data_IF_168014925578
#
_entry.id   IF_168014925578
#
_cell.length_a   1.000
_cell.length_b   1.000
_cell.length_c   1.000
_cell.angle_alpha   90.00
_cell.angle_beta   90.00
_cell.angle_gamma   90.00
#
_symmetry.space_group_name_H-M   'P 1'
#
loop_
_entity.id
_entity.type
_entity.pdbx_description
1 polymer ?
#
# COMPACT_ATOMS: atom_id res chain seq x y z
N UNK A 1 -9.97 -9.18 -16.06
CA UNK A 1 -11.34 -9.08 -15.95
C UNK A 1 -11.63 -8.82 -14.80
N UNK A 2 -11.79 -8.96 -13.55
CA UNK A 2 -12.47 -8.58 -12.42
C UNK A 2 -11.87 -7.16 -12.34
N UNK A 3 -10.43 -6.72 -12.01
CA UNK A 3 -10.67 -4.94 -11.66
C UNK A 3 -10.83 -4.56 -13.28
N UNK A 4 -11.09 -4.55 -14.71
CA UNK A 4 -11.74 -4.43 -15.73
C UNK A 4 -13.02 -3.80 -15.53
N UNK A 5 -13.78 -4.99 -15.07
CA UNK A 5 -15.50 -4.91 -14.71
C UNK A 5 -15.92 -3.63 -14.04
N UNK A 6 -14.67 -3.45 -12.73
CA UNK A 6 -14.91 -2.65 -11.74
C UNK A 6 -14.96 -1.52 -11.85
N UNK A 7 -13.81 -1.12 -12.82
CA UNK A 7 -12.98 0.37 -13.32
C UNK A 7 -14.58 0.58 -14.00
N UNK A 8 -15.09 -0.12 -15.53
CA UNK A 8 -15.35 0.36 -16.12
C UNK A 8 -16.96 0.57 -15.24
N UNK A 9 -17.52 0.08 -14.26
CA UNK A 9 -18.87 0.21 -13.75
C UNK A 9 -18.80 1.49 -12.20
N UNK A 10 -17.47 2.11 -11.97
CA UNK A 10 -17.07 2.75 -11.08
C UNK A 10 -18.17 4.44 -11.98
N UNK A 11 -18.67 4.66 -10.89
CA UNK A 11 -19.71 5.95 -11.26
C UNK A 11 -18.56 7.18 -10.82
N UNK A 12 -17.58 7.46 -10.15
CA UNK A 12 -16.34 8.29 -10.17
C UNK A 12 -15.02 7.81 -11.01
N UNK A 13 -15.09 7.16 -12.18
CA UNK A 13 -13.54 6.69 -13.14
C UNK A 13 -12.96 8.19 -13.20
N UNK A 14 -11.62 8.21 -13.34
CA UNK A 14 -10.71 8.49 -13.58
C UNK A 14 -9.62 7.96 -14.29
N UNK A 15 -9.44 8.12 -15.48
CA UNK A 15 -8.70 7.38 -16.13
C UNK A 15 -7.13 7.76 -15.42
N UNK A 16 -6.62 8.99 -15.14
CA UNK A 16 -5.46 9.38 -14.25
C UNK A 16 -5.33 8.82 -13.36
N UNK A 17 -6.29 8.76 -12.40
CA UNK A 17 -5.91 8.17 -11.29
C UNK A 17 -5.87 6.51 -11.47
N UNK A 18 -6.33 5.96 -12.44
CA UNK A 18 -6.47 4.11 -12.96
C UNK A 18 -4.95 4.01 -13.18
N UNK A 19 -4.14 5.08 -13.85
CA UNK A 19 -2.97 4.88 -14.71
C UNK A 19 -1.73 5.37 -13.32
N UNK A 20 -1.93 6.33 -12.40
CA UNK A 20 -1.36 6.62 -11.53
C UNK A 20 -1.60 5.59 -10.47
N UNK A 21 -2.54 4.74 -10.09
CA UNK A 21 -2.31 3.44 -9.28
C UNK A 21 -1.93 2.59 -9.82
N UNK A 22 -1.97 2.20 -11.13
CA UNK A 22 -0.66 1.27 -11.79
C UNK A 22 0.53 1.25 -11.46
N UNK A 23 0.80 2.96 -12.27
CA UNK A 23 2.51 3.52 -11.93
C UNK A 23 2.76 3.26 -10.51
N UNK A 24 2.19 3.67 -9.90
CA UNK A 24 2.99 3.41 -7.78
C UNK A 24 2.62 1.86 -7.76
N UNK A 25 1.27 0.87 -8.20
CA UNK A 25 1.65 -0.75 -7.76
C UNK A 25 3.03 -1.17 -8.30
N UNK A 26 3.69 -0.93 -9.34
CA UNK A 26 5.26 -1.00 -10.37
C UNK A 26 5.98 -0.70 -9.00
N UNK A 27 5.73 0.74 -8.81
CA UNK A 27 6.77 1.29 -7.80
C UNK A 27 7.00 0.64 -6.87
N UNK A 28 5.91 0.02 -5.94
CA UNK A 28 5.79 -0.44 -4.74
C UNK A 28 6.48 -2.03 -5.25
N UNK A 29 6.00 -2.42 -6.06
CA UNK A 29 6.50 -3.91 -6.25
C UNK A 29 8.48 -3.80 -6.82
N UNK A 30 8.57 -2.85 -7.27
CA UNK A 30 10.15 -2.29 -7.57
C UNK A 30 11.11 -2.30 -6.32
N UNK A 31 10.49 -1.09 -5.32
CA UNK A 31 10.91 -0.82 -4.14
C UNK A 31 11.19 -2.42 -3.26
N UNK A 32 10.22 -3.27 -3.27
CA UNK A 32 9.79 -4.36 -2.69
C UNK A 32 11.24 -5.50 -3.11
N UNK A 33 11.17 -5.70 -4.51
CA UNK A 33 12.01 -6.92 -4.92
C UNK A 33 13.55 -5.98 -4.19
N UNK A 34 13.78 -4.45 -4.68
CA UNK A 34 15.31 -4.02 -4.45
C UNK A 34 15.49 -3.92 -2.94
N UNK A 35 14.61 -3.92 -2.17
CA UNK A 35 14.62 -3.65 -1.01
C UNK A 35 15.19 -5.17 -0.07
N UNK A 36 14.74 -6.20 -0.71
CA UNK A 36 15.01 -7.79 -0.47
C UNK A 36 16.08 -8.30 -1.13
N UNK A 37 16.67 -7.70 -2.43
CA UNK A 37 17.92 -7.82 -2.76
C UNK A 37 19.47 -7.20 -1.86
N UNK A 38 18.46 -6.50 -1.62
CA UNK A 38 19.32 -5.50 -0.56
C UNK A 38 20.10 -5.80 0.83
N UNK A 39 18.67 -6.84 1.50
CA UNK A 39 18.97 -7.52 2.51
C UNK A 39 19.94 -8.87 2.40
N UNK A 40 19.72 -9.25 0.96
CA UNK A 40 20.33 -10.49 0.83
C UNK A 40 21.94 -10.00 0.88
N UNK A 41 21.96 -8.90 -0.21
CA UNK A 41 23.66 -8.46 -0.73
C UNK A 41 24.77 -8.16 0.74
N UNK A 42 24.12 -7.66 1.72
CA UNK A 42 24.66 -7.05 2.63
C UNK A 42 24.25 -7.47 3.77
N UNK A 43 25.51 -8.47 4.34
CA UNK A 43 24.92 -8.95 5.59
C UNK A 43 25.00 -8.49 6.96
N UNK A 44 25.20 -7.03 6.79
CA UNK A 44 25.35 -6.09 7.95
C UNK A 44 24.46 -5.13 8.07
N UNK A 45 23.32 -5.40 7.10
CA UNK A 45 22.58 -4.14 7.26
C UNK A 45 20.99 -5.20 7.68
N UNK A 46 20.60 -4.37 8.72
CA UNK A 46 19.25 -4.82 9.10
C UNK A 46 18.49 -3.95 8.45
N UNK A 47 16.91 -5.16 8.30
CA UNK A 47 15.95 -4.13 7.57
C UNK A 47 15.66 -2.77 7.93
N UNK A 48 15.80 -2.93 9.50
CA UNK A 48 16.04 -1.39 9.73
C UNK A 48 16.00 -0.15 9.56
N UNK A 49 17.73 -0.53 9.90
CA UNK A 49 18.70 0.18 9.12
C UNK A 49 18.18 0.96 7.43
N UNK A 50 18.14 -0.45 6.67
CA UNK A 50 17.33 -0.34 5.20
C UNK A 50 16.12 0.72 4.88
N UNK A 51 15.24 0.66 6.08
CA UNK A 51 14.10 1.07 5.92
C UNK A 51 14.38 2.83 6.17
N UNK A 52 15.48 2.99 7.35
CA UNK A 52 15.80 4.63 7.66
C UNK A 52 16.24 5.06 6.47
N UNK A 53 17.32 4.67 5.65
CA UNK A 53 17.80 5.01 4.69
C UNK A 53 16.89 5.02 3.94
N UNK A 54 16.14 4.13 3.17
CA UNK A 54 15.07 4.45 2.22
C UNK A 54 14.21 5.48 2.46
N UNK A 55 14.10 5.67 4.03
CA UNK A 55 13.05 6.68 4.53
C UNK A 55 13.45 8.79 4.14
N UNK A 56 14.77 8.23 4.79
CA UNK A 56 15.86 9.52 4.73
C UNK A 56 15.56 9.97 2.84
N UNK A 57 16.40 8.94 1.99
CA UNK A 57 16.28 9.46 0.35
C UNK A 57 14.75 10.00 0.07
N UNK A 58 13.47 9.00 0.66
CA UNK A 58 12.84 9.40 -0.30
C UNK A 58 12.37 10.79 0.23
N UNK A 59 11.98 10.89 1.61
CA UNK A 59 12.11 12.59 2.26
C UNK A 59 12.87 13.70 1.33
N UNK A 60 14.45 13.56 1.28
CA UNK A 60 14.61 14.35 0.25
C UNK A 60 14.53 14.52 -1.17
N UNK A 61 13.65 13.25 -1.49
CA UNK A 61 13.32 13.35 -3.00
C UNK A 61 12.04 13.71 -3.41
N UNK A 62 10.55 13.58 -2.22
CA UNK A 62 9.75 13.36 -2.28
C UNK A 62 9.53 15.35 -1.80
N UNK A 63 10.32 15.91 -0.98
CA UNK A 63 10.27 17.33 -0.34
C UNK A 63 9.93 18.03 -1.59
N UNK A 64 11.21 18.41 -2.23
CA UNK A 64 10.93 19.15 -3.40
C UNK A 64 9.93 19.47 -4.03
N UNK A 65 9.35 18.02 -4.75
CA UNK A 65 8.63 17.72 -5.94
C UNK A 65 7.71 17.70 -5.10
N UNK A 66 6.95 18.13 -3.61
CA UNK A 66 5.67 18.25 -3.14
C UNK A 66 5.61 19.55 -3.20
N UNK A 67 7.02 20.38 -2.84
CA UNK A 67 7.05 22.19 -2.75
C UNK A 67 6.59 23.27 -4.23
N UNK A 68 6.95 21.90 -5.31
CA UNK A 68 6.77 22.39 -6.77
C UNK A 68 5.54 21.75 -7.51
N UNK A 69 4.84 21.03 -7.43
CA UNK A 69 3.56 20.56 -7.31
C UNK A 69 2.20 21.30 -6.67
N UNK A 70 2.36 20.53 -5.47
CA UNK A 70 1.35 21.18 -4.16
C UNK A 70 1.40 22.83 -3.71
N UNK A 71 2.80 22.98 -3.82
CA UNK A 71 3.00 24.35 -2.99
C UNK A 71 2.22 25.37 -2.77
N UNK A 72 2.24 25.71 -4.52
CA UNK A 72 0.67 26.93 -4.30
C UNK A 72 -0.46 27.14 -3.94
N UNK A 73 -1.09 25.26 -3.38
CA UNK A 73 -2.34 24.95 -3.03
C UNK A 73 -2.17 24.68 -1.48
N UNK A 74 -1.12 24.59 -0.63
CA UNK A 74 -0.83 24.67 0.95
C UNK A 74 -1.63 25.81 1.45
N UNK A 75 -1.76 27.04 1.16
CA UNK A 75 -2.26 28.14 1.83
C UNK A 75 -3.55 27.94 1.96
N UNK A 76 -3.98 27.86 0.22
CA UNK A 76 -5.47 28.06 0.44
C UNK A 76 -6.10 26.45 1.10
N UNK A 77 -5.81 25.29 0.98
CA UNK A 77 -6.32 24.04 1.27
C UNK A 77 -6.07 23.99 3.12
N UNK A 78 -5.27 24.68 3.26
CA UNK A 78 -4.60 25.06 4.90
C UNK A 78 -6.35 25.57 5.28
N UNK A 79 -6.43 26.45 4.65
CA UNK A 79 -7.40 27.42 5.21
C UNK A 79 -8.94 26.72 4.82
N UNK A 80 -9.03 25.91 4.01
CA UNK A 80 -10.64 25.07 3.79
C UNK A 80 -10.40 24.03 4.91
N UNK A 81 -8.84 23.46 5.40
CA UNK A 81 -9.05 22.54 6.24
C UNK A 81 -9.13 22.84 7.98
N UNK A 82 -8.60 23.81 8.40
CA UNK A 82 -9.15 24.97 9.38
C UNK A 82 -10.70 24.96 9.35
N UNK A 83 -11.50 25.77 8.46
CA UNK A 83 -12.62 25.91 8.02
C UNK A 83 -13.35 24.80 8.74
N UNK A 84 -12.91 23.28 7.88
CA UNK A 84 -13.68 22.39 8.31
C UNK A 84 -13.56 21.50 9.32
N UNK A 85 -12.75 22.13 10.40
CA UNK A 85 -12.45 21.37 11.33
C UNK A 85 -12.43 21.81 12.27
N UNK A 86 -13.34 22.97 12.37
CA UNK A 86 -13.76 24.29 13.72
C UNK A 86 -12.62 24.58 14.30
N UNK A 87 -11.49 23.79 14.99
CA UNK A 87 -10.45 24.08 16.01
C UNK A 87 -9.01 23.40 15.60
N UNK A 88 -8.08 24.11 15.36
CA UNK A 88 -6.34 24.41 14.72
C UNK A 88 -6.16 23.04 15.28
N UNK A 89 -6.28 22.73 16.77
CA UNK A 89 -5.49 22.21 17.66
C UNK A 89 -6.20 20.51 17.40
N UNK A 90 -7.10 20.08 16.81
CA UNK A 90 -7.88 19.01 16.20
C UNK A 90 -7.14 18.72 15.01
N UNK A 91 -6.87 19.52 14.13
CA UNK A 91 -6.54 19.02 12.92
C UNK A 91 -4.75 18.83 12.92
N UNK A 92 -4.06 19.30 14.04
CA UNK A 92 -2.95 19.43 14.57
C UNK A 92 -2.35 17.21 14.76
N UNK A 93 -3.21 17.58 15.99
CA UNK A 93 -3.84 16.00 16.35
C UNK A 93 -3.97 14.99 15.58
N UNK A 94 -4.79 15.24 14.46
CA UNK A 94 -5.10 14.11 13.97
C UNK A 94 -3.99 14.02 12.66
N UNK A 95 -3.31 15.32 12.03
CA UNK A 95 -2.11 15.04 11.41
C UNK A 95 -1.08 14.32 12.32
N UNK A 96 -0.52 14.30 13.32
CA UNK A 96 0.33 13.75 13.97
C UNK A 96 -0.38 12.27 14.57
N UNK A 97 -1.31 12.06 15.06
CA UNK A 97 -1.76 10.70 15.35
C UNK A 97 -2.03 9.80 14.14
N UNK A 98 -1.94 10.40 12.88
CA UNK A 98 -2.06 9.64 11.68
C UNK A 98 -0.41 9.72 11.24
N UNK A 99 0.33 10.27 11.20
CA UNK A 99 2.02 10.08 11.25
C UNK A 99 2.40 8.64 12.19
N UNK A 100 2.25 9.04 13.14
CA UNK A 100 2.35 8.04 14.17
C UNK A 100 2.08 6.84 13.77
N UNK A 101 0.96 6.55 13.41
CA UNK A 101 -0.07 5.23 12.93
C UNK A 101 0.62 4.50 11.91
N UNK A 102 0.89 5.81 10.69
CA UNK A 102 1.46 5.13 9.30
C UNK A 102 3.08 4.87 9.76
N UNK A 103 3.93 5.20 10.96
CA UNK A 103 5.45 5.00 11.14
C UNK A 103 5.23 3.66 11.83
N UNK A 104 3.87 2.96 12.99
CA UNK A 104 3.90 2.09 13.44
C UNK A 104 3.41 0.98 12.31
N UNK A 105 3.14 1.44 11.52
CA UNK A 105 2.33 0.00 10.53
C UNK A 105 3.53 -0.16 9.33
N UNK A 106 4.42 0.87 9.31
CA UNK A 106 5.29 0.38 8.47
C UNK A 106 6.70 -0.35 9.23
N UNK A 107 6.74 0.10 10.26
CA UNK A 107 7.36 -0.49 11.02
C UNK A 107 7.32 -2.14 11.64
N UNK A 108 5.76 -2.61 11.94
CA UNK A 108 5.67 -3.60 12.30
C UNK A 108 5.24 -4.27 11.08
N UNK A 109 4.83 -3.60 9.78
CA UNK A 109 5.29 -4.70 8.85
C UNK A 109 6.63 -5.11 8.11
N UNK A 110 7.62 -4.17 8.61
CA UNK A 110 9.27 -4.89 8.62
C UNK A 110 9.46 -5.87 9.23
N UNK A 111 9.03 -5.54 10.76
CA UNK A 111 9.20 -6.67 11.48
C UNK A 111 8.30 -7.68 11.35
N UNK A 112 7.37 -8.12 10.95
CA UNK A 112 6.38 -9.34 10.61
C UNK A 112 7.39 -9.51 9.51
N UNK A 113 8.20 -9.18 8.13
CA UNK A 113 8.85 -9.47 7.08
C UNK A 113 10.16 -10.76 7.54
N UNK A 114 10.08 -10.23 8.91
CA UNK A 114 11.56 -10.89 9.55
C UNK A 114 11.27 -12.23 10.23
N UNK A 115 9.90 -12.13 10.75
CA UNK A 115 9.41 -13.41 11.59
C UNK A 115 8.41 -14.24 11.04
N UNK A 116 7.84 -13.94 10.00
CA UNK A 116 6.42 -14.48 9.23
C UNK A 116 7.31 -15.14 7.92
N UNK A 117 6.86 -16.30 7.67
CA UNK A 117 7.11 -17.38 6.63
C UNK A 117 6.68 -16.54 5.58
N UNK A 118 7.27 -16.00 4.05
CA UNK A 118 7.25 -15.46 3.00
C UNK A 118 5.53 -16.09 2.57
N UNK A 119 5.34 -16.83 2.42
CA UNK A 119 3.95 -17.44 2.22
C UNK A 119 2.92 -17.17 3.16
N UNK A 120 3.30 -16.32 4.69
CA UNK A 120 1.88 -15.54 5.62
C UNK A 120 2.70 -14.27 4.94
N UNK A 121 3.48 -13.65 4.77
CA UNK A 121 3.60 -12.17 4.35
C UNK A 121 2.90 -12.00 3.05
N UNK A 122 2.91 -12.85 2.14
CA UNK A 122 2.00 -12.86 0.63
C UNK A 122 0.48 -13.08 1.06
N UNK A 123 -0.02 -13.84 1.96
CA UNK A 123 -1.47 -13.90 2.30
C UNK A 123 -1.64 -12.71 3.20
N UNK A 124 -1.03 -12.30 3.79
CA UNK A 124 -1.76 -11.19 4.84
C UNK A 124 -1.46 -9.97 3.91
N UNK A 125 -0.51 -9.87 3.25
CA UNK A 125 -0.68 -8.40 2.42
C UNK A 125 -1.82 -8.29 1.38
N UNK A 126 -2.91 -9.72 1.21
CA UNK A 126 -3.62 -10.11 0.21
C UNK A 126 -4.56 -9.58 1.32
N UNK A 127 -4.85 -10.00 2.16
CA UNK A 127 -5.96 -9.71 3.45
C UNK A 127 -5.81 -8.25 3.80
N UNK A 128 -5.17 -7.80 4.51
CA UNK A 128 -4.81 -6.41 4.59
C UNK A 128 -5.42 -5.50 3.30
N UNK A 129 -5.43 -5.66 1.67
CA UNK A 129 -5.98 -5.01 1.11
C UNK A 129 -7.44 -4.79 0.60
N UNK A 130 -8.13 -6.14 1.07
CA UNK A 130 -9.13 -6.79 0.95
C UNK A 130 -9.71 -5.93 2.28
N UNK A 131 -9.37 -5.60 3.46
CA UNK A 131 -10.04 -5.34 4.84
C UNK A 131 -10.10 -4.09 4.13
N UNK A 132 -9.06 -3.22 3.89
CA UNK A 132 -9.58 -1.43 3.25
C UNK A 132 -10.18 -1.60 2.68
N UNK A 133 -10.38 -2.31 1.28
CA UNK A 133 -11.53 -2.24 0.25
C UNK A 133 -12.80 -2.27 1.35
N UNK A 134 -13.12 -3.30 1.81
CA UNK A 134 -14.24 -3.35 2.44
C UNK A 134 -14.64 -1.80 3.60
N UNK A 135 -13.63 -2.10 4.51
CA UNK A 135 -13.94 -0.79 5.80
C UNK A 135 -14.33 0.57 5.00
N UNK A 136 -13.38 0.81 3.69
CA UNK A 136 -13.72 2.36 2.74
C UNK A 136 -15.57 2.36 2.11
N UNK A 137 -15.70 0.91 1.69
CA UNK A 137 -17.24 0.84 1.30
C UNK A 137 -18.34 1.64 2.44
N UNK A 138 -18.06 0.31 3.72
CA UNK A 138 -18.61 0.64 5.11
C UNK A 138 -18.68 1.85 5.54
N UNK A 139 -17.78 2.42 5.72
CA UNK A 139 -17.20 4.07 6.14
C UNK A 139 -17.37 5.13 5.25
N UNK A 140 -16.90 5.32 4.07
CA UNK A 140 -17.47 6.12 3.21
C UNK A 140 -19.17 5.96 2.51
N UNK A 141 -19.44 5.30 2.57
CA UNK A 141 -20.99 4.86 2.24
C UNK A 141 -21.32 5.15 0.90
N UNK A 142 -20.03 5.17 -0.26
CA UNK A 142 -20.52 5.73 -1.27
C UNK A 142 -21.18 5.33 -2.09
N UNK A 143 -21.68 5.16 -3.12
CA UNK A 143 -23.47 4.39 -3.83
C UNK A 143 -22.05 3.75 -4.99
N UNK A 144 -21.94 2.58 -4.46
CA UNK A 144 -21.22 1.54 -5.08
C UNK A 144 -22.51 0.44 -6.26
N UNK A 145 -22.11 0.89 -7.53
CA UNK A 145 -22.62 -0.19 -8.41
C UNK A 145 -22.35 -1.91 -7.73
N UNK A 146 -23.58 -2.98 -8.01
CA UNK A 146 -23.41 -3.88 -7.56
C UNK A 146 -22.58 -4.67 -9.02
N UNK A 147 -22.87 -4.28 -9.86
CA UNK A 147 -21.66 -4.84 -10.97
C UNK A 147 -20.16 -4.37 -10.52
N UNK A 148 -19.81 -3.21 -9.19
CA UNK A 148 -18.92 -2.63 -9.26
C UNK A 148 -18.13 -4.04 -8.38
N UNK A 149 -19.25 -4.05 -7.09
CA UNK A 149 -19.02 -5.20 -6.15
C UNK A 149 -18.62 -6.80 -6.27
N UNK A 150 -18.96 -6.58 -7.34
CA UNK A 150 -19.02 -8.42 -8.23
C UNK A 150 -17.45 -7.68 -8.88
N UNK A 151 -17.03 -6.98 -9.79
CA UNK A 151 -15.98 -7.07 -10.63
C UNK A 151 -14.95 -6.99 -9.20
N UNK A 152 -15.09 -6.15 -8.26
CA UNK A 152 -14.18 -5.97 -7.32
C UNK A 152 -13.95 -7.59 -6.32
N UNK A 153 -14.91 -8.27 -5.78
CA UNK A 153 -14.77 -9.33 -5.24
C UNK A 153 -14.41 -10.46 -6.22
N UNK A 154 -14.33 -10.91 -7.59
CA UNK A 154 -13.68 -11.13 -8.32
C UNK A 154 -12.31 -11.07 -8.64
N UNK A 155 -11.82 -9.73 -8.63
CA UNK A 155 -10.86 -9.54 -8.60
C UNK A 155 -10.03 -9.76 -7.45
N UNK A 156 -10.50 -9.51 -6.23
CA UNK A 156 -10.00 -9.88 -4.76
C UNK A 156 -9.73 -11.60 -5.11
N UNK A 157 -10.71 -12.33 -5.40
CA UNK A 157 -10.47 -13.62 -5.24
C UNK A 157 -9.43 -14.16 -5.87
N UNK A 158 -9.27 -13.71 -7.57
CA UNK A 158 -8.53 -13.85 -8.38
C UNK A 158 -6.87 -13.86 -7.73
N UNK A 159 -6.83 -12.45 -6.77
CA UNK A 159 -5.60 -12.33 -6.21
C UNK A 159 -5.24 -13.30 -5.15
N UNK A 160 -6.25 -13.69 -4.26
CA UNK A 160 -5.98 -14.47 -3.45
C UNK A 160 -5.81 -16.13 -4.08
N UNK A 161 -6.31 -16.57 -4.60
CA UNK A 161 -6.01 -17.87 -5.60
C UNK A 161 -4.53 -17.92 -6.01
N UNK A 162 -4.36 -16.93 -6.67
CA UNK A 162 -3.32 -16.71 -7.49
C UNK A 162 -2.08 -16.39 -6.53
N UNK A 163 -2.28 -15.87 -5.30
CA UNK A 163 -1.30 -16.24 -4.09
C UNK A 163 -0.87 -16.77 -3.21
N UNK A 164 -2.44 -17.77 -3.06
CA UNK A 164 -2.23 -19.45 -3.08
C UNK A 164 -1.28 -20.54 -4.10
N UNK A 165 -1.98 -20.04 -5.03
CA UNK A 165 -0.47 -20.86 -5.87
C UNK A 165 0.62 -20.83 -6.16
N UNK A 166 1.27 -19.85 -6.01
CA UNK A 166 2.29 -19.32 -6.23
C UNK A 166 3.33 -19.90 -4.66
N UNK A 167 2.53 -19.35 -3.72
CA UNK A 167 3.03 -19.75 -2.41
C UNK A 167 2.98 -21.41 -2.78
N UNK A 168 1.86 -22.23 -3.05
CA UNK A 168 2.23 -23.84 -3.23
C UNK A 168 3.39 -24.40 -3.97
N UNK A 169 3.83 -23.33 -4.80
CA UNK A 169 4.92 -23.86 -6.05
C UNK A 169 6.20 -23.46 -5.24
N UNK A 170 5.82 -22.55 -4.50
CA UNK A 170 7.48 -22.18 -3.45
C UNK A 170 8.09 -23.05 -2.53
N UNK A 171 6.74 -23.85 -2.02
CA UNK A 171 7.19 -24.67 -1.16
C UNK A 171 7.66 -25.82 -1.81
N UNK A 172 6.74 -26.17 -2.64
CA UNK A 172 7.35 -27.84 -3.50
C UNK A 172 8.66 -27.21 -3.47
N UNK A 173 9.42 -26.27 -4.41
CA UNK A 173 10.42 -26.11 -4.83
C UNK A 173 11.79 -26.00 -3.85
N UNK A 174 11.61 -25.50 -2.68
CA UNK A 174 12.42 -25.40 -1.46
C UNK A 174 12.25 -26.58 -0.60
N UNK A 175 11.55 -27.76 -0.57
CA UNK A 175 11.27 -29.27 -0.65
C UNK A 175 12.52 -30.06 -1.63
N UNK A 176 12.25 -29.78 -2.56
CA UNK A 176 13.01 -29.99 -3.81
C UNK A 176 14.61 -30.04 -3.90
N UNK A 177 15.20 -29.08 -3.70
CA UNK A 177 16.52 -28.31 -3.30
C UNK A 177 17.01 -28.80 -1.89
N UNK A 178 16.11 -29.50 -0.90
CA UNK A 178 16.68 -29.67 0.55
C UNK A 178 16.47 -31.07 0.23
N UNK A 179 16.22 -32.08 -0.48
CA UNK A 179 16.19 -33.37 -0.40
C UNK A 179 17.78 -33.79 -1.79
N UNK A 180 18.09 -32.44 -2.66
CA UNK A 180 19.67 -33.00 -2.95
C UNK A 180 20.75 -32.39 -2.71
#
# INVERSE_FOLDING_TARGET
MGCSLAAITEVSFNFQGLFGALISNVGFVLRNIYSKKSLQSFKEVNGLNLYGWISIISLLYLFPVAVFVEGSQWVAEYHKALETTQTPSTFYLWVIISGVFYHLYNQSSYQALDEISPLTFSVGNTMKRVVVIVSTVLVFRNPVRPLNVLGSAIAVFGTFLYSQATSKKTAKKNEGEKKN
#
